data_IF_997884986514
#
_entry.id   IF_997884986514
#
_cell.length_a   1.000
_cell.length_b   1.000
_cell.length_c   1.000
_cell.angle_alpha   90.00
_cell.angle_beta   90.00
_cell.angle_gamma   90.00
#
_symmetry.space_group_name_H-M   'P 1'
#
loop_
_entity.id
_entity.type
_entity.pdbx_description
1 polymer ?
2 non-polymer ?
3 water ?
#
# COMPACT_ATOMS: atom_id res chain seq x y z
N UNK A 113 14.81 -11.27 7.29
CA UNK A 113 13.67 -12.19 7.31
C UNK A 113 12.44 -11.57 6.65
N UNK A 114 11.41 -12.43 6.34
CA UNK A 114 10.19 -12.00 5.68
C UNK A 114 9.42 -10.97 6.54
N UNK A 115 9.03 -11.33 7.78
CA UNK A 115 8.23 -10.41 8.61
C UNK A 115 8.98 -9.14 9.00
N UNK A 116 10.31 -9.22 9.13
CA UNK A 116 11.13 -8.05 9.48
C UNK A 116 10.99 -6.99 8.38
N UNK A 117 11.16 -7.40 7.12
CA UNK A 117 10.99 -6.51 5.97
C UNK A 117 9.57 -6.00 5.82
N UNK A 118 8.58 -6.88 6.03
CA UNK A 118 7.16 -6.45 5.94
C UNK A 118 6.82 -5.32 6.91
N UNK A 119 7.27 -5.46 8.18
CA UNK A 119 7.01 -4.43 9.21
C UNK A 119 7.73 -3.13 8.88
N UNK A 120 8.99 -3.20 8.41
CA UNK A 120 9.73 -1.98 8.02
C UNK A 120 9.04 -1.34 6.83
N UNK A 121 8.50 -2.15 5.91
CA UNK A 121 7.84 -1.57 4.74
C UNK A 121 6.46 -0.98 5.10
N UNK A 122 5.77 -1.61 6.05
CA UNK A 122 4.45 -1.13 6.50
C UNK A 122 4.62 0.24 7.15
N UNK A 123 5.71 0.39 7.85
CA UNK A 123 5.99 1.69 8.49
C UNK A 123 6.43 2.74 7.45
N UNK A 124 7.53 2.48 6.71
CA UNK A 124 8.09 3.40 5.72
C UNK A 124 7.08 3.75 4.63
N UNK A 125 6.39 2.73 4.11
CA UNK A 125 5.49 2.90 2.98
C UNK A 125 4.08 3.29 3.34
N UNK A 126 3.73 3.27 4.62
CA UNK A 126 2.34 3.61 4.99
C UNK A 126 2.21 4.41 6.27
N UNK A 127 2.52 3.79 7.45
CA UNK A 127 2.30 4.47 8.74
C UNK A 127 2.99 5.84 8.85
N UNK A 128 4.27 5.92 8.43
CA UNK A 128 5.09 7.15 8.42
C UNK A 128 4.39 8.26 7.60
N UNK A 129 3.59 7.89 6.57
CA UNK A 129 2.93 8.85 5.69
C UNK A 129 1.53 9.29 6.16
N UNK A 130 0.84 8.46 6.95
CA UNK A 130 -0.53 8.82 7.41
C UNK A 130 -0.60 9.25 8.87
N UNK A 131 0.23 8.66 9.74
CA UNK A 131 0.11 8.94 11.19
C UNK A 131 0.39 10.41 11.55
N UNK A 132 1.38 11.14 10.94
CA UNK A 132 1.55 12.58 11.31
C UNK A 132 0.38 13.48 10.91
N UNK A 133 -0.50 13.03 10.00
CA UNK A 133 -1.66 13.78 9.51
C UNK A 133 -3.00 13.32 10.13
N UNK A 134 -2.99 12.20 10.86
CA UNK A 134 -4.20 11.59 11.40
C UNK A 134 -4.95 12.43 12.45
N UNK A 135 -4.24 13.00 13.44
CA UNK A 135 -4.87 13.80 14.51
C UNK A 135 -5.75 14.90 13.94
N UNK A 136 -5.24 15.63 12.92
CA UNK A 136 -5.95 16.72 12.26
C UNK A 136 -7.19 16.23 11.57
N UNK A 137 -7.15 15.04 10.94
CA UNK A 137 -8.32 14.47 10.24
C UNK A 137 -9.42 14.09 11.23
N UNK A 138 -9.03 13.52 12.39
CA UNK A 138 -9.99 13.11 13.43
C UNK A 138 -10.64 14.37 14.06
N UNK A 139 -9.83 15.39 14.39
CA UNK A 139 -10.27 16.68 14.95
C UNK A 139 -11.27 17.36 14.02
N UNK A 140 -10.97 17.37 12.71
CA UNK A 140 -11.82 17.93 11.64
C UNK A 140 -13.13 17.17 11.57
N UNK A 141 -13.08 15.82 11.68
CA UNK A 141 -14.29 14.99 11.67
C UNK A 141 -15.18 15.32 12.88
N UNK A 142 -14.60 15.34 14.10
CA UNK A 142 -15.24 15.60 15.40
C UNK A 142 -15.87 16.98 15.51
N UNK A 143 -15.37 17.94 14.71
CA UNK A 143 -15.82 19.32 14.67
C UNK A 143 -16.86 19.62 13.60
N UNK A 144 -16.75 19.02 12.39
CA UNK A 144 -17.62 19.35 11.26
C UNK A 144 -18.42 18.22 10.61
N UNK A 145 -18.00 16.95 10.77
CA UNK A 145 -18.69 15.82 10.11
C UNK A 145 -19.42 14.84 11.06
N UNK A 146 -19.09 14.91 12.38
CA UNK A 146 -19.67 14.06 13.43
C UNK A 146 -20.96 14.68 13.95
N UNK A 150 -24.07 11.67 19.50
CA UNK A 150 -22.85 10.87 19.39
C UNK A 150 -21.63 11.59 19.93
N UNK A 151 -20.79 10.84 20.63
CA UNK A 151 -19.54 11.34 21.18
C UNK A 151 -18.43 11.31 20.16
N UNK A 152 -17.34 12.02 20.47
CA UNK A 152 -16.17 12.17 19.62
C UNK A 152 -15.49 10.85 19.28
N UNK A 153 -14.97 10.75 18.06
CA UNK A 153 -14.18 9.63 17.58
C UNK A 153 -12.87 9.72 18.36
N UNK A 154 -12.40 8.60 18.91
CA UNK A 154 -11.15 8.61 19.64
C UNK A 154 -9.96 8.90 18.68
N UNK A 155 -8.88 9.41 19.24
CA UNK A 155 -7.66 9.68 18.48
C UNK A 155 -7.00 8.31 18.25
N UNK A 156 -6.00 8.26 17.37
CA UNK A 156 -5.17 7.09 17.08
C UNK A 156 -5.79 6.08 16.13
N UNK A 157 -4.94 5.53 15.26
CA UNK A 157 -5.35 4.49 14.36
C UNK A 157 -5.23 3.18 15.15
N UNK A 158 -6.31 2.42 15.20
CA UNK A 158 -6.31 1.13 15.91
C UNK A 158 -6.02 0.07 14.86
N UNK A 159 -4.85 -0.56 14.96
CA UNK A 159 -4.34 -1.53 13.98
C UNK A 159 -4.55 -2.95 14.48
N UNK A 160 -5.41 -3.70 13.77
CA UNK A 160 -5.68 -5.08 14.12
C UNK A 160 -4.58 -5.98 13.58
N UNK A 161 -4.06 -6.82 14.50
CA UNK A 161 -2.93 -7.71 14.24
C UNK A 161 -3.27 -9.14 14.62
N UNK A 162 -4.21 -9.78 13.84
CA UNK A 162 -4.54 -11.18 14.12
C UNK A 162 -3.32 -12.06 13.83
N UNK A 163 -2.83 -12.77 14.86
CA UNK A 163 -1.65 -13.63 14.70
C UNK A 163 -1.90 -14.83 13.78
N UNK A 164 -3.19 -15.18 13.52
CA UNK A 164 -3.54 -16.24 12.58
C UNK A 164 -3.48 -15.73 11.14
N UNK A 165 -3.23 -14.39 10.96
CA UNK A 165 -3.07 -13.75 9.65
C UNK A 165 -4.34 -13.75 8.78
N UNK A 166 -5.50 -13.91 9.43
CA UNK A 166 -6.81 -13.86 8.79
C UNK A 166 -7.22 -12.42 8.71
N UNK A 167 -7.23 -11.87 7.51
CA UNK A 167 -7.55 -10.47 7.30
C UNK A 167 -8.87 -10.38 6.48
N UNK A 168 -10.06 -10.29 7.13
CA UNK A 168 -11.29 -10.15 6.33
C UNK A 168 -11.44 -8.72 5.83
N UNK A 169 -12.25 -8.51 4.79
CA UNK A 169 -12.43 -7.15 4.27
C UNK A 169 -13.49 -6.37 5.01
N UNK A 170 -14.47 -7.07 5.61
CA UNK A 170 -15.60 -6.47 6.33
C UNK A 170 -15.48 -6.80 7.81
N UNK A 171 -15.38 -5.77 8.65
CA UNK A 171 -15.26 -5.93 10.10
C UNK A 171 -16.53 -6.36 10.83
N UNK A 172 -17.71 -5.89 10.38
CA UNK A 172 -18.99 -6.28 11.00
C UNK A 172 -19.27 -7.77 10.80
N UNK A 173 -18.57 -8.39 9.83
CA UNK A 173 -18.63 -9.82 9.53
C UNK A 173 -17.84 -10.58 10.59
N UNK A 174 -16.68 -10.01 11.03
CA UNK A 174 -15.80 -10.63 12.05
C UNK A 174 -16.44 -10.54 13.45
N UNK A 175 -17.20 -9.45 13.69
CA UNK A 175 -17.93 -9.19 14.95
C UNK A 175 -19.09 -8.23 14.68
N UNK A 176 -20.36 -8.65 14.91
CA UNK A 176 -21.51 -7.72 14.72
C UNK A 176 -21.48 -6.51 15.67
N UNK A 177 -20.71 -6.61 16.79
CA UNK A 177 -20.55 -5.49 17.74
C UNK A 177 -19.58 -4.40 17.22
N UNK A 178 -19.03 -4.57 16.00
CA UNK A 178 -18.17 -3.59 15.35
C UNK A 178 -18.99 -3.13 14.16
N UNK A 179 -19.49 -1.89 14.22
CA UNK A 179 -20.38 -1.37 13.20
C UNK A 179 -19.80 -0.18 12.51
N UNK A 180 -19.79 -0.21 11.17
CA UNK A 180 -19.29 0.91 10.36
C UNK A 180 -20.13 2.17 10.61
N UNK A 181 -19.48 3.27 10.98
CA UNK A 181 -20.13 4.54 11.20
C UNK A 181 -19.95 5.47 10.00
N UNK A 182 -18.67 5.76 9.62
CA UNK A 182 -18.36 6.70 8.54
C UNK A 182 -16.92 6.59 8.09
N UNK A 183 -16.60 7.18 6.95
CA UNK A 183 -15.24 7.28 6.46
C UNK A 183 -14.70 8.58 7.05
N UNK A 184 -13.44 8.58 7.46
CA UNK A 184 -12.76 9.78 7.95
C UNK A 184 -12.53 10.68 6.68
N UNK A 185 -12.40 12.03 6.71
CA UNK A 185 -12.10 12.73 5.44
C UNK A 185 -10.74 12.22 4.86
N UNK A 186 -10.68 11.96 3.55
CA UNK A 186 -9.47 11.43 2.86
C UNK A 186 -8.25 12.30 3.01
N UNK A 187 -7.08 11.66 3.01
CA UNK A 187 -5.79 12.32 2.94
C UNK A 187 -5.30 12.05 1.50
N UNK A 188 -4.73 13.07 0.84
CA UNK A 188 -4.15 12.91 -0.50
C UNK A 188 -2.71 13.40 -0.48
N UNK A 189 -1.85 12.77 -1.28
CA UNK A 189 -0.45 13.16 -1.37
C UNK A 189 0.15 12.60 -2.64
N UNK A 190 1.05 13.36 -3.26
CA UNK A 190 1.76 12.87 -4.44
C UNK A 190 2.72 11.82 -3.94
N UNK A 191 2.57 10.59 -4.44
CA UNK A 191 3.40 9.49 -3.95
C UNK A 191 3.93 8.64 -5.08
N UNK A 192 5.27 8.58 -5.23
CA UNK A 192 5.94 7.72 -6.21
C UNK A 192 5.36 7.80 -7.64
N UNK A 193 5.05 9.01 -8.10
CA UNK A 193 4.46 9.19 -9.42
C UNK A 193 2.95 9.11 -9.44
N UNK A 194 2.32 8.74 -8.30
CA UNK A 194 0.86 8.73 -8.21
C UNK A 194 0.46 10.11 -7.71
N UNK A 195 -0.07 10.99 -8.60
CA UNK A 195 -0.54 12.30 -8.17
C UNK A 195 -1.80 12.07 -7.30
N UNK A 196 -1.87 12.76 -6.15
CA UNK A 196 -2.97 12.66 -5.19
C UNK A 196 -3.33 11.21 -4.85
N UNK A 197 -2.33 10.43 -4.45
CA UNK A 197 -2.53 9.07 -3.93
C UNK A 197 -3.48 9.28 -2.72
N UNK A 198 -4.57 8.53 -2.68
CA UNK A 198 -5.58 8.70 -1.63
C UNK A 198 -5.39 7.70 -0.46
N UNK A 199 -5.44 8.22 0.76
CA UNK A 199 -5.42 7.41 1.98
C UNK A 199 -6.81 7.53 2.61
N UNK A 200 -7.60 6.44 2.51
CA UNK A 200 -8.94 6.36 3.06
C UNK A 200 -8.85 5.56 4.37
N UNK A 201 -9.59 5.98 5.41
CA UNK A 201 -9.66 5.24 6.68
C UNK A 201 -11.11 5.28 7.16
N UNK A 202 -11.53 4.24 7.88
CA UNK A 202 -12.90 4.05 8.34
C UNK A 202 -13.07 4.12 9.83
N UNK A 203 -14.20 4.69 10.27
CA UNK A 203 -14.60 4.87 11.67
C UNK A 203 -15.64 3.82 12.00
N UNK A 204 -15.47 3.19 13.15
CA UNK A 204 -16.33 2.14 13.66
C UNK A 204 -16.85 2.44 15.05
N UNK A 205 -18.09 2.00 15.32
CA UNK A 205 -18.69 2.06 16.63
C UNK A 205 -18.45 0.68 17.23
N UNK A 206 -18.17 0.64 18.51
CA UNK A 206 -17.96 -0.59 19.24
C UNK A 206 -19.08 -0.72 20.24
N UNK A 207 -19.92 -1.74 20.07
CA UNK A 207 -21.06 -1.98 20.94
C UNK A 207 -20.74 -3.00 22.02
N UNK A 208 -21.38 -2.84 23.16
CA UNK A 208 -21.28 -3.72 24.31
C UNK A 208 -22.69 -3.76 24.91
N UNK A 209 -23.34 -4.95 24.87
CA UNK A 209 -24.70 -5.20 25.37
C UNK A 209 -25.72 -4.19 24.80
N UNK A 210 -25.64 -3.99 23.49
CA UNK A 210 -26.53 -3.09 22.76
C UNK A 210 -26.22 -1.61 22.91
N UNK A 211 -25.18 -1.25 23.66
CA UNK A 211 -24.84 0.17 23.85
C UNK A 211 -23.53 0.53 23.17
N UNK A 212 -23.41 1.74 22.62
CA UNK A 212 -22.14 2.18 22.02
C UNK A 212 -21.16 2.46 23.16
N UNK A 213 -20.03 1.72 23.18
CA UNK A 213 -19.00 1.79 24.22
C UNK A 213 -17.71 2.50 23.78
N UNK A 214 -17.60 2.78 22.49
CA UNK A 214 -16.45 3.47 21.91
C UNK A 214 -16.63 3.67 20.41
N UNK A 215 -15.85 4.61 19.87
CA UNK A 215 -15.81 5.00 18.46
C UNK A 215 -14.34 5.22 18.07
N UNK A 216 -13.86 4.51 17.07
CA UNK A 216 -12.45 4.66 16.68
C UNK A 216 -12.19 4.37 15.19
N UNK A 217 -11.00 4.78 14.73
CA UNK A 217 -10.50 4.52 13.36
C UNK A 217 -9.81 3.16 13.50
N UNK A 218 -10.26 2.21 12.69
CA UNK A 218 -9.85 0.82 12.81
C UNK A 218 -9.58 0.18 11.46
N UNK A 219 -8.53 -0.65 11.40
CA UNK A 219 -8.18 -1.45 10.20
C UNK A 219 -7.17 -2.53 10.54
N UNK A 220 -7.08 -3.53 9.68
CA UNK A 220 -6.11 -4.61 9.82
C UNK A 220 -4.80 -4.17 9.16
N UNK A 221 -3.67 -4.68 9.67
CA UNK A 221 -2.35 -4.52 9.04
C UNK A 221 -2.34 -5.51 7.88
N UNK A 222 -2.59 -5.02 6.65
CA UNK A 222 -2.66 -5.84 5.43
C UNK A 222 -1.40 -6.74 5.16
N UNK A 223 -0.16 -6.38 5.57
CA UNK A 223 0.98 -7.30 5.30
C UNK A 223 0.81 -8.67 6.00
N UNK A 224 -0.05 -8.78 7.03
CA UNK A 224 -0.29 -10.09 7.67
C UNK A 224 -1.00 -11.01 6.65
N UNK A 225 -1.80 -10.43 5.72
CA UNK A 225 -2.43 -11.29 4.69
C UNK A 225 -1.36 -11.81 3.74
N UNK A 226 -0.23 -11.07 3.58
CA UNK A 226 0.85 -11.58 2.73
C UNK A 226 1.42 -12.86 3.34
N UNK A 227 1.62 -12.89 4.68
CA UNK A 227 2.09 -14.11 5.36
C UNK A 227 1.11 -15.25 5.11
N UNK A 228 -0.19 -14.96 5.20
CA UNK A 228 -1.22 -15.98 4.94
C UNK A 228 -1.08 -16.54 3.51
N UNK A 229 -1.08 -15.68 2.50
CA UNK A 229 -0.98 -16.12 1.11
C UNK A 229 0.33 -16.84 0.82
N UNK A 230 1.46 -16.34 1.36
CA UNK A 230 2.74 -17.04 1.14
C UNK A 230 2.72 -18.46 1.72
N UNK A 231 1.98 -18.67 2.85
CA UNK A 231 1.88 -20.01 3.43
C UNK A 231 0.94 -20.90 2.58
N UNK A 232 0.15 -20.30 1.67
CA UNK A 232 -0.76 -21.06 0.77
C UNK A 232 -0.07 -21.46 -0.55
N UNK A 233 0.81 -20.58 -1.06
CA UNK A 233 1.46 -20.76 -2.37
C UNK A 233 2.78 -21.43 -2.32
N UNK A 234 2.89 -22.58 -2.99
CA UNK A 234 4.13 -23.38 -3.07
C UNK A 234 5.32 -22.56 -3.48
N UNK A 235 5.19 -21.70 -4.50
CA UNK A 235 6.31 -20.92 -5.02
C UNK A 235 6.87 -19.91 -4.03
N UNK A 236 6.13 -19.57 -2.97
CA UNK A 236 6.60 -18.62 -1.97
C UNK A 236 7.67 -19.24 -1.03
N UNK A 237 7.75 -20.57 -1.00
CA UNK A 237 8.70 -21.33 -0.17
C UNK A 237 8.57 -20.94 1.29
N UNK A 238 7.33 -20.81 1.76
CA UNK A 238 7.01 -20.35 3.11
C UNK A 238 6.03 -21.32 3.72
N UNK A 239 6.42 -22.00 4.80
CA UNK A 239 5.52 -22.98 5.36
C UNK A 239 4.53 -22.41 6.35
N UNK A 240 3.36 -23.04 6.42
CA UNK A 240 2.28 -22.75 7.38
C UNK A 240 2.82 -22.91 8.80
N UNK A 241 3.78 -23.85 9.01
CA UNK A 241 4.37 -24.11 10.32
C UNK A 241 5.21 -22.93 10.82
N UNK A 242 5.71 -22.06 9.91
CA UNK A 242 6.49 -20.87 10.25
C UNK A 242 5.66 -19.59 10.33
N UNK A 243 4.39 -19.66 9.94
CA UNK A 243 3.56 -18.46 9.84
C UNK A 243 3.32 -17.73 11.18
N UNK A 244 2.96 -18.44 12.27
CA UNK A 244 2.69 -17.81 13.55
C UNK A 244 3.93 -17.06 14.07
N UNK A 245 5.12 -17.69 13.99
CA UNK A 245 6.39 -17.05 14.42
C UNK A 245 6.64 -15.77 13.62
N UNK A 246 6.38 -15.81 12.32
CA UNK A 246 6.51 -14.63 11.43
C UNK A 246 5.48 -13.56 11.78
N UNK A 247 4.21 -13.94 12.06
CA UNK A 247 3.20 -12.96 12.51
C UNK A 247 3.65 -12.24 13.80
N UNK A 248 4.19 -13.01 14.79
CA UNK A 248 4.66 -12.40 16.04
C UNK A 248 5.83 -11.48 15.80
N UNK A 249 6.76 -11.91 14.94
CA UNK A 249 7.93 -11.12 14.58
C UNK A 249 7.49 -9.82 13.86
N UNK A 250 6.47 -9.91 12.99
CA UNK A 250 5.92 -8.70 12.31
C UNK A 250 5.46 -7.67 13.39
N UNK A 251 4.66 -8.14 14.37
CA UNK A 251 4.14 -7.27 15.44
C UNK A 251 5.28 -6.70 16.31
N UNK A 252 6.25 -7.56 16.68
CA UNK A 252 7.38 -7.13 17.52
C UNK A 252 8.26 -6.08 16.82
N UNK A 253 8.55 -6.27 15.51
CA UNK A 253 9.33 -5.33 14.71
C UNK A 253 8.59 -4.02 14.61
N UNK A 254 7.27 -4.06 14.35
CA UNK A 254 6.46 -2.85 14.27
C UNK A 254 6.49 -2.07 15.62
N UNK A 255 6.37 -2.77 16.73
CA UNK A 255 6.46 -2.18 18.07
C UNK A 255 7.83 -1.53 18.28
N UNK A 256 8.93 -2.22 17.87
CA UNK A 256 10.29 -1.70 17.98
C UNK A 256 10.50 -0.43 17.15
N UNK A 257 9.98 -0.39 15.92
CA UNK A 257 10.11 0.79 15.05
C UNK A 257 9.38 1.98 15.65
N UNK A 258 8.11 1.78 16.02
CA UNK A 258 7.28 2.82 16.62
C UNK A 258 7.87 3.41 17.89
N UNK A 259 8.59 2.61 18.69
CA UNK A 259 9.25 3.07 19.91
C UNK A 259 10.33 4.15 19.63
N UNK A 260 10.80 4.24 18.36
CA UNK A 260 11.76 5.24 17.87
C UNK A 260 11.14 6.34 17.00
N UNK A 261 9.80 6.31 16.81
CA UNK A 261 9.04 7.27 16.00
C UNK A 261 7.88 7.87 16.86
N UNK A 262 8.13 8.86 17.77
CA UNK A 262 7.06 9.35 18.68
C UNK A 262 5.78 9.88 18.00
N UNK A 263 5.97 10.62 16.89
CA UNK A 263 4.95 11.20 16.01
C UNK A 263 4.06 10.09 15.40
N UNK A 264 4.54 8.83 15.38
CA UNK A 264 3.75 7.71 14.88
C UNK A 264 3.23 6.86 16.03
N UNK A 265 4.07 6.60 17.04
CA UNK A 265 3.71 5.80 18.21
C UNK A 265 2.47 6.36 18.95
N UNK A 266 2.40 7.68 19.13
CA UNK A 266 1.26 8.30 19.83
C UNK A 266 -0.01 8.39 18.96
N UNK A 267 0.12 8.10 17.66
CA UNK A 267 -1.01 8.18 16.75
C UNK A 267 -1.57 6.83 16.36
N UNK A 268 -1.11 5.77 17.01
CA UNK A 268 -1.64 4.44 16.73
C UNK A 268 -1.53 3.53 17.93
N UNK A 269 -2.29 2.45 17.90
CA UNK A 269 -2.33 1.42 18.94
C UNK A 269 -2.30 0.07 18.24
N UNK A 270 -1.43 -0.82 18.68
CA UNK A 270 -1.30 -2.15 18.07
C UNK A 270 -2.13 -3.16 18.84
N UNK A 271 -3.09 -3.79 18.15
CA UNK A 271 -3.99 -4.77 18.75
C UNK A 271 -3.65 -6.16 18.22
N UNK A 272 -2.72 -6.85 18.90
CA UNK A 272 -2.30 -8.20 18.54
C UNK A 272 -3.13 -9.19 19.33
N UNK A 273 -3.58 -10.26 18.68
CA UNK A 273 -4.41 -11.28 19.36
C UNK A 273 -4.38 -12.61 18.65
N UNK A 274 -4.66 -13.66 19.43
CA UNK A 274 -4.83 -15.04 19.00
C UNK A 274 -6.22 -15.48 19.48
N UNK A 275 -6.99 -16.14 18.61
CA UNK A 275 -8.34 -16.60 18.98
C UNK A 275 -8.29 -17.98 19.63
N UNK A 282 -14.58 -15.96 20.89
CA UNK A 282 -13.72 -14.76 20.86
C UNK A 282 -14.49 -13.50 20.47
N UNK A 283 -14.27 -12.39 21.19
CA UNK A 283 -14.93 -11.13 20.85
C UNK A 283 -13.91 -10.08 20.40
N UNK A 284 -13.90 -9.78 19.08
CA UNK A 284 -12.97 -8.77 18.56
C UNK A 284 -13.29 -7.38 19.16
N UNK A 285 -14.58 -7.02 19.28
CA UNK A 285 -14.97 -5.72 19.89
C UNK A 285 -14.43 -5.58 21.31
N UNK A 286 -14.48 -6.66 22.13
CA UNK A 286 -13.96 -6.63 23.50
C UNK A 286 -12.45 -6.44 23.54
N UNK A 287 -11.75 -7.00 22.53
CA UNK A 287 -10.30 -6.86 22.38
C UNK A 287 -9.98 -5.38 22.11
N UNK A 288 -10.72 -4.74 21.17
CA UNK A 288 -10.50 -3.33 20.85
C UNK A 288 -10.86 -2.45 22.06
N UNK A 289 -12.04 -2.71 22.67
CA UNK A 289 -12.49 -1.92 23.84
C UNK A 289 -11.50 -1.93 24.98
N UNK A 290 -10.86 -3.07 25.25
CA UNK A 290 -9.85 -3.19 26.31
C UNK A 290 -8.69 -2.22 26.07
N UNK A 291 -8.25 -2.07 24.81
CA UNK A 291 -7.21 -1.13 24.43
C UNK A 291 -7.72 0.31 24.52
N UNK A 292 -8.93 0.57 24.00
CA UNK A 292 -9.57 1.90 24.00
C UNK A 292 -9.78 2.46 25.41
N UNK A 293 -10.16 1.59 26.37
CA UNK A 293 -10.41 1.97 27.76
C UNK A 293 -9.16 2.33 28.58
N UNK A 294 -8.01 2.56 27.92
CA UNK A 294 -6.76 2.94 28.59
C UNK A 294 -6.38 4.43 28.38
N UNK A 295 -7.09 5.14 27.48
CA UNK A 295 -6.89 6.57 27.19
C UNK A 295 -8.22 7.33 27.26
N UNK B 113 13.92 -13.92 2.98
CA UNK B 113 14.70 -12.68 2.84
C UNK B 113 13.78 -11.46 2.76
N UNK B 114 14.40 -10.24 2.91
CA UNK B 114 13.66 -8.99 2.90
C UNK B 114 13.00 -8.74 1.53
N UNK B 115 13.78 -8.70 0.42
CA UNK B 115 13.20 -8.39 -0.88
C UNK B 115 12.22 -9.46 -1.36
N UNK B 116 12.43 -10.73 -0.98
CA UNK B 116 11.53 -11.84 -1.36
C UNK B 116 10.11 -11.56 -0.78
N UNK B 117 10.04 -11.23 0.52
CA UNK B 117 8.78 -10.87 1.18
C UNK B 117 8.17 -9.60 0.61
N UNK B 118 9.00 -8.58 0.34
CA UNK B 118 8.49 -7.32 -0.22
C UNK B 118 7.79 -7.52 -1.56
N UNK B 119 8.38 -8.32 -2.46
CA UNK B 119 7.82 -8.59 -3.79
C UNK B 119 6.52 -9.39 -3.65
N UNK B 120 6.48 -10.39 -2.74
CA UNK B 120 5.24 -11.17 -2.51
C UNK B 120 4.18 -10.27 -1.93
N UNK B 121 4.56 -9.32 -1.05
CA UNK B 121 3.57 -8.43 -0.49
C UNK B 121 3.09 -7.39 -1.50
N UNK B 122 3.97 -6.93 -2.37
CA UNK B 122 3.61 -5.93 -3.40
C UNK B 122 2.58 -6.55 -4.34
N UNK B 123 2.77 -7.81 -4.61
CA UNK B 123 1.79 -8.51 -5.47
C UNK B 123 0.47 -8.77 -4.73
N UNK B 124 0.52 -9.52 -3.60
CA UNK B 124 -0.67 -9.88 -2.81
C UNK B 124 -1.45 -8.68 -2.33
N UNK B 125 -0.73 -7.69 -1.81
CA UNK B 125 -1.35 -6.52 -1.20
C UNK B 125 -1.66 -5.38 -2.14
N UNK B 126 -1.24 -5.48 -3.39
CA UNK B 126 -1.48 -4.35 -4.32
C UNK B 126 -1.76 -4.78 -5.74
N UNK B 127 -0.75 -5.34 -6.46
CA UNK B 127 -0.92 -5.66 -7.88
C UNK B 127 -2.10 -6.60 -8.18
N UNK B 128 -2.26 -7.66 -7.37
CA UNK B 128 -3.35 -8.66 -7.46
C UNK B 128 -4.72 -7.96 -7.36
N UNK B 129 -4.81 -6.84 -6.63
CA UNK B 129 -6.05 -6.12 -6.40
C UNK B 129 -6.38 -5.04 -7.46
N UNK B 130 -5.37 -4.51 -8.15
CA UNK B 130 -5.61 -3.44 -9.14
C UNK B 130 -5.48 -3.90 -10.58
N UNK B 131 -4.57 -4.85 -10.88
CA UNK B 131 -4.31 -5.27 -12.26
C UNK B 131 -5.54 -5.92 -12.94
N UNK B 132 -6.38 -6.78 -12.28
CA UNK B 132 -7.57 -7.32 -12.98
C UNK B 132 -8.64 -6.27 -13.34
N UNK B 133 -8.59 -5.08 -12.71
CA UNK B 133 -9.54 -3.99 -12.94
C UNK B 133 -8.96 -2.83 -13.80
N UNK B 134 -7.66 -2.87 -14.10
CA UNK B 134 -6.98 -1.80 -14.82
C UNK B 134 -7.45 -1.60 -16.27
N UNK B 135 -7.58 -2.68 -17.07
CA UNK B 135 -7.99 -2.57 -18.47
C UNK B 135 -9.28 -1.77 -18.63
N UNK B 136 -10.29 -2.05 -17.77
CA UNK B 136 -11.58 -1.36 -17.79
C UNK B 136 -11.44 0.11 -17.48
N UNK B 137 -10.54 0.48 -16.54
CA UNK B 137 -10.31 1.88 -16.18
C UNK B 137 -9.67 2.66 -17.32
N UNK B 138 -8.70 2.03 -18.04
CA UNK B 138 -8.03 2.66 -19.16
C UNK B 138 -9.02 2.85 -20.33
N UNK B 139 -9.82 1.80 -20.63
CA UNK B 139 -10.85 1.81 -21.68
C UNK B 139 -11.87 2.92 -21.43
N UNK B 140 -12.31 3.07 -20.17
CA UNK B 140 -13.25 4.10 -19.70
C UNK B 140 -12.64 5.48 -19.88
N UNK B 141 -11.33 5.63 -19.55
CA UNK B 141 -10.65 6.90 -19.72
C UNK B 141 -10.58 7.30 -21.21
N UNK B 142 -10.14 6.38 -22.06
CA UNK B 142 -9.98 6.60 -23.49
C UNK B 142 -11.28 6.97 -24.19
N UNK B 143 -12.40 6.42 -23.69
CA UNK B 143 -13.75 6.62 -24.21
C UNK B 143 -14.46 7.89 -23.74
N UNK B 144 -14.30 8.27 -22.45
CA UNK B 144 -15.04 9.39 -21.87
C UNK B 144 -14.24 10.55 -21.26
N UNK B 145 -12.97 10.33 -20.89
CA UNK B 145 -12.21 11.39 -20.22
C UNK B 145 -11.01 11.90 -21.01
N UNK B 146 -10.47 11.08 -21.89
CA UNK B 146 -9.34 11.48 -22.71
C UNK B 146 -9.75 12.62 -23.62
N UNK B 147 -8.85 13.60 -23.79
CA UNK B 147 -9.03 14.70 -24.73
C UNK B 147 -9.35 13.99 -26.06
N UNK B 148 -10.48 14.36 -26.67
CA UNK B 148 -11.01 13.80 -27.92
C UNK B 148 -9.99 13.67 -29.06
N UNK B 149 -9.03 14.60 -29.12
CA UNK B 149 -8.04 14.68 -30.20
C UNK B 149 -6.78 13.90 -29.98
N UNK B 150 -6.59 13.38 -28.76
CA UNK B 150 -5.39 12.64 -28.43
C UNK B 150 -5.51 11.17 -28.74
N UNK B 151 -4.35 10.52 -28.83
CA UNK B 151 -4.26 9.08 -29.01
C UNK B 151 -4.61 8.38 -27.69
N UNK B 152 -5.04 7.15 -27.79
CA UNK B 152 -5.41 6.31 -26.66
C UNK B 152 -4.23 6.09 -25.71
N UNK B 153 -4.50 6.19 -24.38
CA UNK B 153 -3.55 5.85 -23.31
C UNK B 153 -3.28 4.35 -23.54
N UNK B 154 -2.01 3.94 -23.50
CA UNK B 154 -1.68 2.53 -23.66
C UNK B 154 -2.24 1.69 -22.49
N UNK B 155 -2.44 0.39 -22.74
CA UNK B 155 -2.87 -0.54 -21.70
C UNK B 155 -1.64 -0.81 -20.83
N UNK B 156 -1.84 -1.44 -19.66
CA UNK B 156 -0.80 -1.90 -18.74
C UNK B 156 -0.24 -0.84 -17.83
N UNK B 157 0.02 -1.25 -16.58
CA UNK B 157 0.66 -0.39 -15.61
C UNK B 157 2.15 -0.52 -15.86
N UNK B 158 2.83 0.61 -16.07
CA UNK B 158 4.25 0.61 -16.27
C UNK B 158 4.89 0.89 -14.90
N UNK B 159 5.59 -0.12 -14.37
CA UNK B 159 6.17 -0.10 -13.02
C UNK B 159 7.66 0.20 -13.08
N UNK B 160 8.05 1.35 -12.52
CA UNK B 160 9.46 1.75 -12.49
C UNK B 160 10.16 1.06 -11.34
N UNK B 161 11.29 0.42 -11.68
CA UNK B 161 12.10 -0.36 -10.75
C UNK B 161 13.56 0.10 -10.77
N UNK B 162 13.81 1.31 -10.23
CA UNK B 162 15.19 1.80 -10.16
C UNK B 162 15.98 0.93 -9.18
N UNK B 163 17.04 0.29 -9.69
CA UNK B 163 17.87 -0.58 -8.87
C UNK B 163 18.66 0.18 -7.81
N UNK B 164 18.79 1.51 -7.93
CA UNK B 164 19.41 2.35 -6.89
C UNK B 164 18.41 2.63 -5.74
N UNK B 165 17.13 2.21 -5.91
CA UNK B 165 16.08 2.35 -4.89
C UNK B 165 15.66 3.80 -4.59
N UNK B 166 15.98 4.71 -5.51
CA UNK B 166 15.63 6.12 -5.44
C UNK B 166 14.23 6.27 -5.97
N UNK B 167 13.29 6.57 -5.09
CA UNK B 167 11.89 6.68 -5.47
C UNK B 167 11.43 8.13 -5.26
N UNK B 168 11.51 9.03 -6.28
CA UNK B 168 11.01 10.40 -6.07
C UNK B 168 9.49 10.43 -6.15
N UNK B 169 8.86 11.46 -5.57
CA UNK B 169 7.40 11.54 -5.64
C UNK B 169 6.86 12.16 -6.91
N UNK B 170 7.66 13.02 -7.55
CA UNK B 170 7.31 13.72 -8.79
C UNK B 170 8.16 13.19 -9.93
N UNK B 171 7.50 12.62 -10.94
CA UNK B 171 8.15 12.05 -12.12
C UNK B 171 8.75 13.08 -13.11
N UNK B 172 8.09 14.25 -13.30
CA UNK B 172 8.61 15.32 -14.19
C UNK B 172 9.93 15.93 -13.63
N UNK B 173 10.19 15.70 -12.34
CA UNK B 173 11.40 16.12 -11.63
C UNK B 173 12.54 15.19 -12.05
N UNK B 174 12.25 13.87 -12.19
CA UNK B 174 13.23 12.84 -12.57
C UNK B 174 13.64 12.96 -14.05
N UNK B 175 12.67 13.41 -14.90
CA UNK B 175 12.84 13.63 -16.34
C UNK B 175 11.77 14.61 -16.82
N UNK B 176 12.17 15.81 -17.35
CA UNK B 176 11.19 16.77 -17.90
C UNK B 176 10.41 16.22 -19.10
N UNK B 177 10.94 15.17 -19.78
CA UNK B 177 10.25 14.51 -20.90
C UNK B 177 9.11 13.58 -20.45
N UNK B 178 8.86 13.48 -19.13
CA UNK B 178 7.75 12.71 -18.57
C UNK B 178 6.83 13.77 -17.98
N UNK B 179 5.69 13.98 -18.62
CA UNK B 179 4.77 15.03 -18.22
C UNK B 179 3.43 14.48 -17.78
N UNK B 180 2.97 14.90 -16.59
CA UNK B 180 1.67 14.49 -16.06
C UNK B 180 0.54 14.96 -16.98
N UNK B 181 -0.31 14.03 -17.40
CA UNK B 181 -1.45 14.32 -18.25
C UNK B 181 -2.74 14.37 -17.41
N UNK B 182 -3.06 13.25 -16.72
CA UNK B 182 -4.30 13.14 -15.95
C UNK B 182 -4.28 11.96 -15.01
N UNK B 183 -5.23 11.93 -14.06
CA UNK B 183 -5.40 10.79 -13.17
C UNK B 183 -6.37 9.89 -13.88
N UNK B 184 -6.16 8.57 -13.78
CA UNK B 184 -7.07 7.58 -14.34
C UNK B 184 -8.33 7.60 -13.41
N UNK B 185 -9.57 7.23 -13.82
CA UNK B 185 -10.66 7.23 -12.83
C UNK B 185 -10.31 6.26 -11.68
N UNK B 186 -10.58 6.64 -10.42
CA UNK B 186 -10.27 5.84 -9.22
C UNK B 186 -10.93 4.49 -9.18
N UNK B 187 -10.25 3.53 -8.55
CA UNK B 187 -10.81 2.23 -8.24
C UNK B 187 -11.06 2.28 -6.74
N UNK B 188 -12.21 1.76 -6.28
CA UNK B 188 -12.53 1.68 -4.86
C UNK B 188 -12.88 0.24 -4.52
N UNK B 189 -12.51 -0.21 -3.30
CA UNK B 189 -12.83 -1.55 -2.86
C UNK B 189 -12.75 -1.61 -1.36
N UNK B 190 -13.62 -2.39 -0.74
CA UNK B 190 -13.56 -2.60 0.73
C UNK B 190 -12.32 -3.44 0.97
N UNK B 191 -11.37 -2.91 1.75
CA UNK B 191 -10.12 -3.61 1.98
C UNK B 191 -9.70 -3.59 3.44
N UNK B 192 -9.65 -4.78 4.08
CA UNK B 192 -9.16 -4.92 5.47
C UNK B 192 -9.78 -3.93 6.46
N UNK B 193 -11.10 -3.73 6.36
CA UNK B 193 -11.81 -2.79 7.22
C UNK B 193 -11.83 -1.35 6.72
N UNK B 194 -11.12 -1.07 5.63
CA UNK B 194 -11.16 0.26 5.02
C UNK B 194 -12.28 0.20 4.00
N UNK B 195 -13.42 0.86 4.29
CA UNK B 195 -14.56 0.89 3.36
C UNK B 195 -14.16 1.79 2.19
N UNK B 196 -14.35 1.32 0.95
CA UNK B 196 -13.98 2.07 -0.28
C UNK B 196 -12.52 2.59 -0.25
N UNK B 197 -11.59 1.67 0.03
CA UNK B 197 -10.15 1.96 -0.04
C UNK B 197 -9.94 2.43 -1.51
N UNK B 198 -9.32 3.58 -1.68
CA UNK B 198 -9.13 4.17 -3.02
C UNK B 198 -7.75 3.83 -3.63
N UNK B 199 -7.77 3.37 -4.89
CA UNK B 199 -6.58 3.13 -5.70
C UNK B 199 -6.55 4.18 -6.79
N UNK B 200 -5.63 5.13 -6.66
CA UNK B 200 -5.44 6.18 -7.64
C UNK B 200 -4.19 5.86 -8.48
N UNK B 201 -4.22 6.14 -9.79
CA UNK B 201 -3.09 5.92 -10.69
C UNK B 201 -3.04 7.10 -11.66
N UNK B 202 -1.82 7.46 -12.11
CA UNK B 202 -1.57 8.61 -12.95
C UNK B 202 -1.10 8.28 -14.35
N UNK B 203 -1.54 9.11 -15.32
CA UNK B 203 -1.24 8.98 -16.74
C UNK B 203 -0.21 10.05 -17.09
N UNK B 204 0.80 9.62 -17.84
CA UNK B 204 1.91 10.45 -18.27
C UNK B 204 2.10 10.43 -19.77
N UNK B 205 2.53 11.57 -20.30
CA UNK B 205 2.92 11.71 -21.69
C UNK B 205 4.45 11.57 -21.69
N UNK B 206 5.00 10.86 -22.66
CA UNK B 206 6.43 10.68 -22.82
C UNK B 206 6.85 11.44 -24.08
N UNK B 207 7.62 12.50 -23.91
CA UNK B 207 8.08 13.34 -25.01
C UNK B 207 9.43 12.89 -25.53
N UNK B 208 9.63 13.09 -26.83
CA UNK B 208 10.85 12.79 -27.56
C UNK B 208 10.99 13.90 -28.61
N UNK B 209 12.05 14.73 -28.48
CA UNK B 209 12.36 15.86 -29.36
C UNK B 209 11.19 16.86 -29.42
N UNK B 210 10.62 17.16 -28.26
CA UNK B 210 9.48 18.08 -28.13
C UNK B 210 8.13 17.54 -28.58
N UNK B 211 8.07 16.28 -29.05
CA UNK B 211 6.81 15.70 -29.51
C UNK B 211 6.35 14.54 -28.63
N UNK B 212 5.04 14.30 -28.61
CA UNK B 212 4.52 13.18 -27.85
C UNK B 212 4.82 11.88 -28.54
N UNK B 213 5.50 11.00 -27.81
CA UNK B 213 5.86 9.70 -28.35
C UNK B 213 5.12 8.53 -27.71
N UNK B 214 4.52 8.78 -26.56
CA UNK B 214 3.76 7.78 -25.83
C UNK B 214 2.93 8.34 -24.69
N UNK B 215 1.90 7.57 -24.29
CA UNK B 215 1.00 7.91 -23.17
C UNK B 215 0.73 6.62 -22.39
N UNK B 216 1.05 6.62 -21.09
CA UNK B 216 0.87 5.40 -20.28
C UNK B 216 0.65 5.69 -18.80
N UNK B 217 0.16 4.67 -18.09
CA UNK B 217 -0.04 4.69 -16.64
C UNK B 217 1.33 4.27 -16.07
N UNK B 218 1.89 5.12 -15.22
CA UNK B 218 3.25 4.97 -14.75
C UNK B 218 3.38 5.28 -13.25
N UNK B 219 4.19 4.47 -12.56
CA UNK B 219 4.52 4.67 -11.13
C UNK B 219 5.71 3.81 -10.72
N UNK B 220 6.35 4.19 -9.62
CA UNK B 220 7.45 3.46 -9.03
C UNK B 220 6.89 2.37 -8.11
N UNK B 221 7.62 1.25 -8.00
CA UNK B 221 7.31 0.19 -7.01
C UNK B 221 7.80 0.73 -5.67
N UNK B 222 6.88 1.26 -4.86
CA UNK B 222 7.21 1.89 -3.54
C UNK B 222 8.01 0.98 -2.55
N UNK B 223 7.91 -0.38 -2.58
CA UNK B 223 8.73 -1.19 -1.65
C UNK B 223 10.24 -1.00 -1.87
N UNK B 224 10.67 -0.50 -3.06
CA UNK B 224 12.10 -0.22 -3.28
C UNK B 224 12.56 0.91 -2.36
N UNK B 225 11.64 1.83 -2.00
CA UNK B 225 12.03 2.90 -1.07
C UNK B 225 12.24 2.31 0.33
N UNK B 226 11.54 1.19 0.64
CA UNK B 226 11.76 0.52 1.94
C UNK B 226 13.22 0.03 2.01
N UNK B 227 13.72 -0.58 0.94
CA UNK B 227 15.11 -1.03 0.88
C UNK B 227 16.06 0.15 1.10
N UNK B 228 15.78 1.29 0.45
CA UNK B 228 16.60 2.47 0.63
C UNK B 228 16.62 2.89 2.11
N UNK B 229 15.41 3.09 2.72
CA UNK B 229 15.31 3.52 4.12
C UNK B 229 15.97 2.51 5.08
N UNK B 230 15.76 1.20 4.89
CA UNK B 230 16.38 0.17 5.75
C UNK B 230 17.91 0.21 5.70
N UNK B 231 18.50 0.51 4.54
CA UNK B 231 19.95 0.60 4.34
C UNK B 231 20.52 1.83 5.08
N UNK B 232 19.64 2.79 5.49
CA UNK B 232 20.01 4.04 6.20
C UNK B 232 19.86 3.92 7.72
N UNK B 233 18.83 3.18 8.18
CA UNK B 233 18.54 3.05 9.59
C UNK B 233 19.26 1.91 10.23
N UNK B 234 20.05 2.22 11.26
CA UNK B 234 20.84 1.21 11.96
C UNK B 234 19.99 0.11 12.58
N UNK B 235 18.75 0.42 13.05
CA UNK B 235 17.91 -0.62 13.68
C UNK B 235 17.35 -1.62 12.66
N UNK B 236 17.42 -1.30 11.36
CA UNK B 236 16.89 -2.20 10.34
C UNK B 236 17.79 -3.40 10.08
N UNK B 237 19.04 -3.35 10.54
CA UNK B 237 20.00 -4.44 10.35
C UNK B 237 20.18 -4.79 8.88
N UNK B 238 20.23 -3.77 8.04
CA UNK B 238 20.34 -3.90 6.61
C UNK B 238 21.54 -3.05 6.23
N UNK B 239 22.65 -3.69 5.77
CA UNK B 239 23.86 -2.94 5.43
C UNK B 239 23.65 -2.06 4.21
N UNK B 240 24.32 -0.90 4.18
CA UNK B 240 24.20 0.00 3.03
C UNK B 240 24.52 -0.67 1.68
N UNK B 241 25.52 -1.57 1.66
CA UNK B 241 26.01 -2.26 0.45
C UNK B 241 25.11 -3.39 -0.02
N UNK B 242 24.08 -3.75 0.79
CA UNK B 242 23.13 -4.82 0.45
C UNK B 242 22.01 -4.41 -0.48
N UNK B 243 21.83 -3.10 -0.68
CA UNK B 243 20.75 -2.48 -1.47
C UNK B 243 20.55 -2.99 -2.88
N UNK B 244 21.63 -2.99 -3.67
CA UNK B 244 21.55 -3.40 -5.06
C UNK B 244 21.12 -4.85 -5.22
N UNK B 245 21.71 -5.75 -4.45
CA UNK B 245 21.38 -7.18 -4.51
C UNK B 245 19.92 -7.42 -4.12
N UNK B 246 19.44 -6.69 -3.09
CA UNK B 246 18.04 -6.79 -2.64
C UNK B 246 17.09 -6.20 -3.69
N UNK B 247 17.46 -5.06 -4.31
CA UNK B 247 16.67 -4.47 -5.39
C UNK B 247 16.53 -5.47 -6.58
N UNK B 248 17.64 -6.14 -6.98
CA UNK B 248 17.57 -7.12 -8.07
C UNK B 248 16.72 -8.32 -7.69
N UNK B 249 16.85 -8.78 -6.44
CA UNK B 249 16.06 -9.89 -5.93
C UNK B 249 14.57 -9.51 -5.91
N UNK B 250 14.25 -8.26 -5.54
CA UNK B 250 12.84 -7.77 -5.55
C UNK B 250 12.27 -7.88 -6.98
N UNK B 251 13.03 -7.38 -7.97
CA UNK B 251 12.59 -7.42 -9.39
C UNK B 251 12.47 -8.87 -9.89
N UNK B 252 13.45 -9.74 -9.57
CA UNK B 252 13.42 -11.13 -10.01
C UNK B 252 12.22 -11.90 -9.40
N UNK B 253 11.96 -11.71 -8.11
CA UNK B 253 10.81 -12.33 -7.42
C UNK B 253 9.52 -11.86 -8.03
N UNK B 254 9.37 -10.54 -8.30
CA UNK B 254 8.17 -9.98 -8.90
C UNK B 254 7.95 -10.55 -10.30
N UNK B 255 9.03 -10.70 -11.10
CA UNK B 255 8.95 -11.34 -12.42
C UNK B 255 8.50 -12.81 -12.28
N UNK B 256 9.05 -13.56 -11.31
CA UNK B 256 8.68 -14.97 -11.05
C UNK B 256 7.22 -15.11 -10.68
N UNK B 257 6.71 -14.22 -9.81
CA UNK B 257 5.29 -14.26 -9.39
C UNK B 257 4.37 -13.98 -10.57
N UNK B 258 4.66 -12.90 -11.32
CA UNK B 258 3.86 -12.49 -12.45
C UNK B 258 3.80 -13.55 -13.53
N UNK B 259 4.83 -14.37 -13.69
CA UNK B 259 4.88 -15.47 -14.67
C UNK B 259 3.83 -16.58 -14.37
N UNK B 260 3.32 -16.62 -13.13
CA UNK B 260 2.27 -17.54 -12.67
C UNK B 260 0.89 -16.89 -12.54
N UNK B 261 0.75 -15.60 -12.91
CA UNK B 261 -0.50 -14.83 -12.81
C UNK B 261 -0.78 -14.12 -14.15
N UNK B 262 -1.36 -14.82 -15.17
CA UNK B 262 -1.57 -14.19 -16.50
C UNK B 262 -2.39 -12.90 -16.51
N UNK B 263 -3.48 -12.87 -15.73
CA UNK B 263 -4.39 -11.74 -15.50
C UNK B 263 -3.64 -10.50 -14.93
N UNK B 264 -2.45 -10.71 -14.38
CA UNK B 264 -1.64 -9.63 -13.84
C UNK B 264 -0.45 -9.35 -14.77
N UNK B 265 0.22 -10.40 -15.23
CA UNK B 265 1.38 -10.29 -16.13
C UNK B 265 1.05 -9.48 -17.41
N UNK B 266 -0.13 -9.70 -18.00
CA UNK B 266 -0.55 -8.96 -19.20
C UNK B 266 -1.01 -7.54 -18.91
N UNK B 267 -1.19 -7.20 -17.61
CA UNK B 267 -1.65 -5.87 -17.25
C UNK B 267 -0.57 -4.98 -16.71
N UNK B 268 0.68 -5.42 -16.78
CA UNK B 268 1.79 -4.60 -16.31
C UNK B 268 3.07 -4.91 -17.03
N UNK B 269 4.03 -4.01 -16.91
CA UNK B 269 5.33 -4.17 -17.51
C UNK B 269 6.35 -3.69 -16.50
N UNK B 270 7.40 -4.48 -16.27
CA UNK B 270 8.42 -4.14 -15.29
C UNK B 270 9.57 -3.41 -15.96
N UNK B 271 9.86 -2.19 -15.48
CA UNK B 271 10.93 -1.36 -16.02
C UNK B 271 12.06 -1.26 -15.00
N UNK B 272 12.98 -2.22 -15.04
CA UNK B 272 14.15 -2.26 -14.15
C UNK B 272 15.32 -1.57 -14.83
N UNK B 273 16.05 -0.73 -14.09
CA UNK B 273 17.17 0.01 -14.69
C UNK B 273 18.18 0.47 -13.64
N UNK B 274 19.42 0.65 -14.11
CA UNK B 274 20.55 1.21 -13.39
C UNK B 274 21.03 2.42 -14.20
N UNK B 275 21.31 3.53 -13.54
CA UNK B 275 21.78 4.76 -14.20
C UNK B 275 23.29 4.73 -14.39
N UNK B 282 21.43 9.92 -18.24
CA UNK B 282 20.38 8.90 -18.32
C UNK B 282 19.01 9.50 -18.63
N UNK B 283 18.27 8.86 -19.54
CA UNK B 283 16.92 9.33 -19.87
C UNK B 283 15.86 8.33 -19.43
N UNK B 284 15.11 8.67 -18.37
CA UNK B 284 14.03 7.80 -17.87
C UNK B 284 12.94 7.65 -18.94
N UNK B 285 12.56 8.74 -19.63
CA UNK B 285 11.55 8.67 -20.71
C UNK B 285 11.94 7.69 -21.82
N UNK B 286 13.23 7.68 -22.22
CA UNK B 286 13.75 6.75 -23.25
C UNK B 286 13.67 5.31 -22.77
N UNK B 287 13.89 5.08 -21.46
CA UNK B 287 13.78 3.76 -20.84
C UNK B 287 12.32 3.27 -20.96
N UNK B 288 11.36 4.13 -20.59
CA UNK B 288 9.93 3.78 -20.67
C UNK B 288 9.52 3.57 -22.12
N UNK B 289 9.90 4.51 -23.03
CA UNK B 289 9.57 4.41 -24.47
C UNK B 289 10.05 3.13 -25.12
N UNK B 290 11.25 2.65 -24.75
CA UNK B 290 11.80 1.40 -25.27
C UNK B 290 10.89 0.22 -24.95
N UNK B 291 10.32 0.19 -23.71
CA UNK B 291 9.37 -0.84 -23.30
C UNK B 291 8.04 -0.68 -24.00
N UNK B 292 7.51 0.57 -24.04
CA UNK B 292 6.23 0.91 -24.68
C UNK B 292 6.23 0.46 -26.15
N UNK B 293 7.30 0.77 -26.91
CA UNK B 293 7.46 0.48 -28.34
C UNK B 293 7.53 -1.00 -28.73
N UNK B 294 7.16 -1.92 -27.81
CA UNK B 294 7.14 -3.36 -28.07
C UNK B 294 5.73 -3.95 -28.22
N UNK B 295 4.67 -3.13 -27.95
CA UNK B 295 3.26 -3.52 -28.08
C UNK B 295 2.49 -2.50 -28.92
#
# INVERSE_FOLDING_TARGET
>A
MAHHHHHHGSDSEVNQEAKPEVKPEVKPETHINLKVSDGSSEIFFKIKKTTPLRRLMEAFAKRQGKEMDSLTFLYDGIEIQADQTPEDLDMEDNDIIEAHREQIGGENLYFQSVAHGLAWSYYIGYLRLILPELQARIRTYNQHYNNLLRGAVSQRLYILLPLDCGVPDNLSMADPNIRFLDKLPQQTADRAGIKDRVYSNSIYELLENGQRAGTCVLEYATPLQTLFAMSQYSQAGFSREDRLEQAKLFCQTLEDILADAPESQNNCRLIAYQEPADDSSFSLSQEVLRHLRQEEKEEV
>B
MAHHHHHHGSDSEVNQEAKPEVKPEVKPETHINLKVSDGSSEIFFKIKKTTPLRRLMEAFAKRQGKEMDSLTFLYDGIEIQADQTPEDLDMEDNDIIEAHREQIGGENLYFQSVAHGLAWSYYIGYLRLILPELQARIRTYNQHYNNLLRGAVSQRLYILLPLDCGVPDNLSMADPNIRFLDKLPQQTADRAGIKDRVYSNSIYELLENGQRAGTCVLEYATPLQTLFAMSQYSQAGFSREDRLEQAKLFCQTLEDILADAPESQNNCRLIAYQEPADDSSFSLSQEVLRHLRQEEKEEV
#
